data_IF_185847046172
#
_entry.id   IF_185847046172
#
_cell.length_a   1.000
_cell.length_b   1.000
_cell.length_c   1.000
_cell.angle_alpha   90.00
_cell.angle_beta   90.00
_cell.angle_gamma   90.00
#
_symmetry.space_group_name_H-M   'P 1'
#
loop_
_entity.id
_entity.type
_entity.pdbx_description
1 polymer ?
#
# COMPACT_ATOMS: atom_id res chain seq x y z
N UNK A 1 -29.57 25.32 -50.15
CA UNK A 1 -29.06 24.38 -49.15
C UNK A 1 -30.30 24.06 -48.38
N UNK A 2 -30.80 22.68 -48.42
CA UNK A 2 -32.06 22.42 -47.80
C UNK A 2 -30.81 21.29 -46.78
N UNK A 3 -31.03 21.69 -45.72
CA UNK A 3 -30.39 20.94 -44.50
C UNK A 3 -31.59 20.14 -44.25
N UNK A 4 -31.46 18.39 -44.21
CA UNK A 4 -32.74 17.57 -43.82
C UNK A 4 -32.90 17.81 -42.27
N UNK A 5 -34.00 17.75 -41.86
CA UNK A 5 -33.92 18.17 -40.06
C UNK A 5 -33.63 16.29 -39.29
N UNK A 6 -33.41 15.54 -40.03
CA UNK A 6 -32.73 14.03 -39.50
C UNK A 6 -31.18 14.37 -39.50
N UNK A 7 -30.60 15.17 -40.28
CA UNK A 7 -29.12 15.09 -40.35
C UNK A 7 -28.55 16.19 -39.14
N UNK A 8 -29.86 17.55 -39.09
CA UNK A 8 -29.28 18.06 -37.88
C UNK A 8 -29.52 17.12 -36.16
N UNK A 9 -29.90 16.65 -36.39
CA UNK A 9 -30.21 15.27 -35.39
C UNK A 9 -29.07 14.67 -35.11
N UNK A 10 -28.69 13.81 -35.72
CA UNK A 10 -27.58 12.97 -36.31
C UNK A 10 -26.12 13.64 -35.72
N UNK A 11 -26.27 15.01 -36.09
CA UNK A 11 -24.74 15.87 -35.92
C UNK A 11 -24.74 16.93 -34.42
N UNK A 12 -26.28 16.78 -33.89
CA UNK A 12 -26.23 16.76 -32.04
C UNK A 12 -26.14 15.80 -31.70
N UNK A 13 -26.29 14.54 -31.68
CA UNK A 13 -26.11 13.13 -30.74
C UNK A 13 -24.57 13.27 -31.10
N UNK A 14 -23.60 13.55 -32.31
CA UNK A 14 -22.07 13.38 -32.45
C UNK A 14 -21.72 14.41 -31.28
N UNK A 15 -22.27 15.27 -31.28
CA UNK A 15 -21.27 16.41 -30.56
C UNK A 15 -21.78 15.93 -29.20
N UNK A 16 -22.63 15.59 -28.64
CA UNK A 16 -23.15 15.23 -27.34
C UNK A 16 -22.49 14.03 -26.36
N UNK A 17 -21.63 12.94 -27.69
CA UNK A 17 -21.09 12.02 -27.67
C UNK A 17 -19.37 12.32 -27.57
N UNK A 18 -19.19 13.24 -28.22
CA UNK A 18 -17.89 14.07 -28.02
C UNK A 18 -17.52 14.87 -26.91
N UNK A 19 -18.91 15.55 -26.62
CA UNK A 19 -18.57 16.09 -25.54
C UNK A 19 -18.79 15.20 -23.76
N UNK A 20 -19.64 14.12 -23.84
CA UNK A 20 -19.22 12.84 -22.77
C UNK A 20 -17.83 12.15 -22.75
N UNK A 21 -17.28 11.88 -24.12
CA UNK A 21 -15.74 11.55 -24.06
C UNK A 21 -14.45 12.48 -23.61
N UNK A 22 -14.75 13.74 -23.71
CA UNK A 22 -14.20 14.91 -23.28
C UNK A 22 -14.03 15.27 -21.77
N UNK A 23 -15.49 15.12 -21.38
CA UNK A 23 -15.44 15.08 -19.93
C UNK A 23 -14.77 14.06 -19.04
N UNK A 24 -14.27 12.47 -19.53
CA UNK A 24 -13.94 11.55 -18.57
C UNK A 24 -12.70 11.83 -18.38
N UNK A 25 -11.58 12.52 -18.96
CA UNK A 25 -10.03 13.20 -19.07
C UNK A 25 -10.33 13.88 -18.39
N UNK A 26 -11.21 14.82 -17.25
CA UNK A 26 -10.80 16.48 -16.99
C UNK A 26 -11.40 15.96 -15.07
N UNK A 27 -11.74 15.00 -14.51
CA UNK A 27 -11.30 15.08 -13.15
C UNK A 27 -10.02 13.18 -12.83
N UNK A 28 -8.50 13.84 -12.69
CA UNK A 28 -7.89 14.18 -11.90
C UNK A 28 -6.82 15.00 -12.06
N UNK A 29 -7.05 15.18 -10.34
CA UNK A 29 -5.28 16.53 -9.82
C UNK A 29 -4.36 15.75 -10.42
N UNK A 30 -3.57 16.47 -10.90
CA UNK A 30 -2.09 15.74 -11.54
C UNK A 30 -1.38 16.83 -10.43
N UNK A 31 -1.55 16.78 -9.19
CA UNK A 31 -0.51 16.78 -7.52
C UNK A 31 -0.36 15.61 -7.08
N UNK A 32 1.05 15.60 -7.89
CA UNK A 32 1.91 14.69 -6.63
C UNK A 32 3.30 15.05 -7.09
N UNK A 33 3.34 16.44 -7.57
CA UNK A 33 4.60 17.21 -7.10
C UNK A 33 5.65 16.94 -5.78
N UNK A 34 6.28 15.64 -4.99
CA UNK A 34 7.19 15.38 -4.43
C UNK A 34 8.54 15.44 -5.01
N UNK A 35 8.82 16.38 -4.86
CA UNK A 35 10.70 16.43 -5.44
C UNK A 35 11.49 15.44 -4.62
N UNK A 36 12.55 15.16 -5.85
CA UNK A 36 13.70 14.43 -5.75
C UNK A 36 13.62 12.87 -5.55
N UNK A 37 13.62 12.05 -6.71
CA UNK A 37 14.34 10.76 -6.63
C UNK A 37 15.04 10.86 -8.01
N UNK A 38 16.23 10.36 -7.53
CA UNK A 38 16.97 9.64 -8.67
C UNK A 38 16.26 8.83 -9.49
N UNK A 39 15.89 8.55 -10.35
CA UNK A 39 15.63 7.91 -11.59
C UNK A 39 15.97 6.97 -11.54
N UNK A 40 17.56 6.70 -11.29
CA UNK A 40 18.39 5.70 -12.00
C UNK A 40 18.54 5.09 -10.49
N UNK A 41 18.75 3.95 -10.27
CA UNK A 41 18.81 2.85 -9.52
C UNK A 41 20.14 2.51 -9.05
N UNK A 42 20.93 2.08 -10.78
CA UNK A 42 22.01 1.93 -10.30
C UNK A 42 22.55 2.05 -11.65
N UNK A 43 24.09 2.25 -11.84
CA UNK A 43 24.32 2.51 -13.05
C UNK A 43 25.59 1.11 -13.73
N UNK A 44 25.64 0.48 -14.87
CA UNK A 44 26.21 -0.62 -15.09
C UNK A 44 27.01 -0.11 -16.70
N UNK A 45 28.07 0.00 -16.45
CA UNK A 45 28.97 -0.01 -17.87
C UNK A 45 28.42 1.69 -18.46
N UNK A 46 28.00 2.57 -17.38
CA UNK A 46 27.29 3.49 -18.15
C UNK A 46 25.99 3.90 -18.46
N UNK A 47 25.34 2.57 -18.67
CA UNK A 47 24.07 2.44 -18.60
C UNK A 47 23.02 2.61 -17.27
N UNK A 48 22.03 3.07 -17.58
CA UNK A 48 21.03 3.30 -16.13
C UNK A 48 20.27 2.38 -15.93
N UNK A 49 19.93 2.04 -14.85
CA UNK A 49 19.24 1.10 -14.57
C UNK A 49 17.88 2.26 -13.79
N UNK A 50 16.86 1.91 -14.57
CA UNK A 50 15.88 2.76 -13.65
C UNK A 50 15.20 2.01 -12.32
N UNK A 51 14.49 2.72 -11.12
CA UNK A 51 14.06 2.59 -10.16
C UNK A 51 12.44 2.00 -10.71
N UNK A 52 11.90 2.30 -11.94
CA UNK A 52 10.70 1.92 -12.16
C UNK A 52 10.93 0.32 -13.05
N UNK A 53 11.86 0.50 -13.59
CA UNK A 53 12.33 -0.88 -13.99
C UNK A 53 12.56 -1.90 -13.06
N UNK A 54 13.42 -1.42 -11.75
CA UNK A 54 13.42 -2.11 -10.89
C UNK A 54 11.95 -2.46 -9.95
N UNK A 55 11.63 -1.37 -9.59
CA UNK A 55 10.03 -1.68 -8.98
C UNK A 55 9.29 -2.64 -9.89
N UNK A 56 8.83 -2.78 -11.13
CA UNK A 56 8.38 -3.53 -12.29
C UNK A 56 8.68 -4.83 -11.53
N UNK A 57 10.08 -5.05 -12.00
CA UNK A 57 10.67 -6.61 -12.22
C UNK A 57 10.27 -7.18 -10.33
N UNK A 58 10.66 -6.59 -9.53
CA UNK A 58 9.80 -6.50 -7.98
C UNK A 58 8.37 -7.47 -8.04
N UNK A 59 7.86 -6.74 -8.41
CA UNK A 59 5.98 -6.13 -8.26
C UNK A 59 5.35 -7.74 -9.25
N UNK A 60 6.57 -8.04 -10.46
CA UNK A 60 6.01 -9.31 -10.70
C UNK A 60 6.21 -10.32 -10.89
N UNK A 61 7.42 -10.89 -9.53
CA UNK A 61 7.81 -11.53 -8.79
C UNK A 61 7.05 -11.81 -7.28
N UNK A 62 6.68 -10.55 -6.40
CA UNK A 62 6.06 -11.14 -5.74
C UNK A 62 4.46 -9.76 -5.32
N UNK A 63 4.54 -8.70 -6.24
CA UNK A 63 3.75 -7.43 -5.81
C UNK A 63 2.03 -8.44 -5.24
N UNK A 64 1.75 -9.11 -6.17
CA UNK A 64 0.37 -9.40 -5.69
C UNK A 64 0.27 -9.97 -4.56
N UNK A 65 1.32 -11.26 -4.43
CA UNK A 65 1.37 -11.33 -2.42
C UNK A 65 1.26 -10.44 -1.92
N UNK A 66 2.34 -9.62 -1.97
CA UNK A 66 2.42 -8.38 -1.00
C UNK A 66 1.39 -7.57 -0.73
N UNK A 67 0.73 -7.24 -2.46
CA UNK A 67 -0.30 -6.64 -2.08
C UNK A 67 -1.79 -6.85 -1.79
N UNK A 68 -2.12 -8.49 -1.32
CA UNK A 68 -3.09 -9.05 -0.54
C UNK A 68 -2.92 -9.01 0.64
N UNK A 69 -1.52 -9.30 1.65
CA UNK A 69 -1.03 -9.19 2.46
C UNK A 69 -1.52 -7.67 3.06
N UNK A 70 -0.82 -6.78 2.53
CA UNK A 70 -1.40 -5.53 2.64
C UNK A 70 -3.26 -5.19 2.99
N UNK A 71 -3.60 -5.60 2.02
CA UNK A 71 -5.12 -5.62 2.03
C UNK A 71 -5.50 -6.23 3.35
N UNK A 72 -5.52 -7.54 3.68
CA UNK A 72 -5.96 -8.17 4.82
C UNK A 72 -5.22 -7.64 6.21
N UNK A 73 -3.98 -6.94 6.24
CA UNK A 73 -3.49 -5.96 7.29
C UNK A 73 -4.33 -5.35 7.38
N UNK A 74 -4.76 -4.06 6.25
CA UNK A 74 -5.86 -2.97 6.33
C UNK A 74 -6.98 -2.97 7.03
N UNK A 75 -7.96 -4.48 6.50
CA UNK A 75 -9.04 -4.91 7.07
C UNK A 75 -8.97 -4.93 8.19
N UNK A 76 -7.96 -6.01 9.12
CA UNK A 76 -7.47 -5.94 10.70
C UNK A 76 -7.72 -4.49 11.10
N UNK A 77 -6.17 -3.89 11.04
CA UNK A 77 -6.34 -2.21 11.27
C UNK A 77 -7.95 -1.44 11.71
N UNK A 78 -8.96 -1.64 10.09
CA UNK A 78 -10.23 -1.24 10.59
C UNK A 78 -11.26 -1.67 11.07
N UNK A 79 -10.97 -2.68 11.75
CA UNK A 79 -12.11 -3.91 12.29
C UNK A 79 -11.49 -3.31 13.35
N UNK A 80 -10.36 -3.97 14.08
CA UNK A 80 -9.86 -3.33 15.28
C UNK A 80 -10.46 -1.83 15.89
N UNK A 81 -10.13 -0.90 14.70
CA UNK A 81 -9.78 0.01 15.37
C UNK A 81 -12.04 0.64 15.59
N UNK A 82 -13.00 0.01 14.77
CA UNK A 82 -14.58 -0.39 15.07
C UNK A 82 -14.69 -0.82 16.33
N UNK A 83 -14.41 -1.68 16.88
CA UNK A 83 -14.62 -2.27 17.99
C UNK A 83 -13.57 -1.67 19.17
N UNK A 84 -12.80 -0.71 18.60
CA UNK A 84 -11.91 0.44 20.02
C UNK A 84 -11.12 -0.72 20.57
N UNK A 85 -10.66 -1.71 19.62
CA UNK A 85 -9.72 -2.89 20.08
C UNK A 85 -7.87 -2.52 19.61
N UNK A 86 -6.98 -1.80 20.67
CA UNK A 86 -5.79 -1.36 20.40
C UNK A 86 -4.98 -1.92 21.42
N UNK A 87 -4.21 -2.20 20.92
CA UNK A 87 -2.94 -2.94 21.79
C UNK A 87 -2.39 -1.60 22.72
N UNK A 88 -2.05 -1.89 24.04
CA UNK A 88 -1.27 -0.86 25.22
C UNK A 88 -0.19 -0.95 24.42
N UNK A 89 0.81 0.17 25.44
CA UNK A 89 2.13 0.16 25.59
C UNK A 89 2.86 -0.72 26.27
N UNK A 90 2.00 -1.29 27.07
CA UNK A 90 2.17 -2.42 28.25
C UNK A 90 2.37 -3.81 27.68
N UNK A 91 1.13 -3.97 26.74
CA UNK A 91 0.90 -4.93 26.20
C UNK A 91 2.26 -5.14 25.46
N UNK A 92 2.42 -4.24 24.48
CA UNK A 92 3.44 -4.29 23.60
C UNK A 92 4.57 -4.95 24.01
N UNK A 93 5.27 -3.85 25.28
CA UNK A 93 6.51 -3.83 26.24
C UNK A 93 6.27 -5.67 26.81
N UNK A 94 5.33 -5.93 27.34
CA UNK A 94 5.34 -7.40 28.21
C UNK A 94 5.90 -8.63 27.04
N UNK A 95 4.87 -8.64 25.65
CA UNK A 95 5.86 -9.34 24.44
C UNK A 95 6.98 -8.91 23.93
N UNK A 96 7.68 -7.51 24.17
CA UNK A 96 9.04 -7.80 23.59
C UNK A 96 10.01 -8.10 24.50
N UNK A 97 9.70 -7.96 26.14
CA UNK A 97 10.10 -8.75 27.03
C UNK A 97 10.39 -10.44 26.94
N UNK A 98 9.24 -10.59 26.82
CA UNK A 98 9.23 -12.04 26.61
C UNK A 98 10.42 -12.59 25.27
N UNK A 99 9.96 -11.89 24.29
CA UNK A 99 10.98 -12.00 22.96
C UNK A 99 12.56 -12.25 23.20
N UNK A 100 12.89 -11.00 24.17
CA UNK A 100 14.49 -10.13 24.55
C UNK A 100 14.50 -11.85 25.31
N UNK A 101 13.64 -12.26 26.36
CA UNK A 101 13.98 -13.22 27.14
C UNK A 101 14.44 -14.50 26.13
N UNK A 102 13.32 -14.97 25.90
CA UNK A 102 13.69 -16.03 25.01
C UNK A 102 14.59 -16.26 24.05
N UNK A 103 15.32 -14.88 23.25
CA UNK A 103 16.37 -14.82 22.46
C UNK A 103 17.77 -14.51 23.51
N UNK A 104 17.17 -13.89 24.36
CA UNK A 104 18.62 -13.63 25.12
C UNK A 104 19.63 -12.83 24.09
N UNK A 105 21.08 -12.98 24.02
CA UNK A 105 22.25 -12.88 23.53
C UNK A 105 22.28 -12.46 21.77
N UNK A 106 21.41 -13.35 21.23
CA UNK A 106 20.91 -13.36 19.87
C UNK A 106 19.97 -12.64 19.54
N UNK A 107 19.09 -11.69 20.43
CA UNK A 107 17.86 -10.85 19.98
C UNK A 107 18.32 -9.72 18.91
N UNK A 108 19.58 -9.25 19.16
CA UNK A 108 20.29 -8.06 18.20
C UNK A 108 20.59 -9.06 17.02
N UNK A 109 21.32 -10.24 17.07
CA UNK A 109 21.58 -11.02 15.62
C UNK A 109 20.30 -11.38 15.02
N UNK A 110 19.27 -11.51 15.58
CA UNK A 110 17.84 -12.08 15.05
C UNK A 110 17.14 -10.83 14.19
N UNK A 111 17.29 -10.09 14.80
CA UNK A 111 16.94 -8.40 14.27
C UNK A 111 17.36 -8.66 13.02
N UNK A 112 18.71 -8.44 13.16
CA UNK A 112 19.78 -8.01 11.67
C UNK A 112 19.70 -9.04 10.90
N UNK A 113 19.53 -10.51 11.21
CA UNK A 113 19.43 -11.50 10.33
C UNK A 113 18.10 -11.40 9.38
N UNK A 114 16.98 -10.97 10.40
CA UNK A 114 15.72 -10.36 9.35
C UNK A 114 15.62 -8.80 8.74
N UNK A 115 16.92 -8.32 8.71
CA UNK A 115 16.82 -6.79 8.33
C UNK A 115 15.17 -6.15 8.77
N UNK A 116 15.29 -6.31 10.18
CA UNK A 116 14.21 -5.76 11.13
C UNK A 116 14.53 -4.67 12.04
N UNK A 117 14.30 -3.96 12.34
CA UNK A 117 14.04 -3.07 13.47
C UNK A 117 13.55 -3.44 14.87
N UNK A 118 13.73 -2.47 16.13
CA UNK A 118 12.68 -2.83 17.04
C UNK A 118 11.76 -2.24 16.32
N UNK A 119 11.76 -1.11 16.63
CA UNK A 119 10.15 -0.97 16.06
C UNK A 119 9.17 -1.26 15.17
N UNK A 120 9.76 -1.71 14.13
CA UNK A 120 9.03 -2.71 13.06
C UNK A 120 8.42 -3.71 13.98
N UNK A 121 9.68 -4.71 15.10
CA UNK A 121 9.11 -5.92 15.71
C UNK A 121 7.81 -5.11 16.59
N UNK A 122 7.91 -4.00 17.06
CA UNK A 122 6.99 -3.36 18.31
C UNK A 122 5.70 -3.54 17.09
N UNK A 123 5.76 -2.90 16.04
CA UNK A 123 4.22 -2.83 15.01
C UNK A 123 3.89 -4.37 14.54
N UNK A 124 4.35 -5.34 14.62
CA UNK A 124 4.32 -6.68 14.58
C UNK A 124 3.35 -7.26 15.73
N UNK A 125 4.35 -7.33 16.71
CA UNK A 125 3.70 -7.29 18.66
C UNK A 125 2.71 -6.41 18.77
N UNK A 126 2.30 -5.13 18.21
CA UNK A 126 0.66 -4.61 18.05
C UNK A 126 -0.08 -5.31 17.56
N UNK A 127 0.10 -5.32 16.18
CA UNK A 127 -0.61 -5.99 15.30
C UNK A 127 -0.88 -7.29 15.57
N UNK A 128 -0.43 -8.25 15.97
CA UNK A 128 -0.67 -9.74 16.93
C UNK A 128 -1.81 -9.18 18.01
N UNK A 129 -0.71 -9.05 18.95
CA UNK A 129 -2.56 -8.43 20.40
C UNK A 129 -3.74 -7.97 20.15
N UNK A 130 -3.61 -7.37 18.73
CA UNK A 130 -4.75 -6.50 18.23
C UNK A 130 -5.42 -8.01 17.30
N UNK A 131 -4.93 -8.86 16.69
CA UNK A 131 -5.89 -10.05 16.44
C UNK A 131 -5.84 -10.95 17.31
N UNK A 132 -5.29 -11.31 18.43
CA UNK A 132 -5.74 -12.14 19.73
C UNK A 132 -6.74 -11.29 20.17
N UNK A 133 -6.89 -10.30 20.30
CA UNK A 133 -8.17 -9.42 21.26
C UNK A 133 -9.55 -9.83 19.94
N UNK A 134 -9.38 -9.51 18.76
CA UNK A 134 -10.31 -9.46 17.81
C UNK A 134 -10.70 -11.16 17.59
N UNK A 135 -9.89 -11.85 18.02
CA UNK A 135 -10.40 -13.50 17.91
C UNK A 135 -10.81 -13.56 19.67
N UNK A 136 -10.80 -12.97 20.71
CA UNK A 136 -11.22 -13.35 22.17
C UNK A 136 -12.53 -12.77 22.10
N UNK A 137 -13.18 -11.45 21.08
CA UNK A 137 -14.71 -11.03 21.68
C UNK A 137 -15.27 -11.52 20.95
N UNK A 138 -14.73 -12.11 19.56
CA UNK A 138 -15.66 -13.46 18.93
C UNK A 138 -16.32 -14.66 19.36
N UNK A 139 -15.85 -15.26 20.44
CA UNK A 139 -15.98 -16.72 21.38
C UNK A 139 -16.54 -15.97 22.23
#
# INVERSE_FOLDING_TARGET
>A
IVVNKWFLSFLALCAVIVGVVWVQDSVMPKEVSSSVSSTTAAYVNGESIKKEQLFNELYKLEGETVLDGLINKKLIEQEARKSNLQATEEEITKDLDKIKSDLGSEYESALAGNQMTEAELKENIALHIVQQKMFSDKV
#
